data_IF_880166734733
#
_entry.id   IF_880166734733
#
_cell.length_a   1.000
_cell.length_b   1.000
_cell.length_c   1.000
_cell.angle_alpha   90.00
_cell.angle_beta   90.00
_cell.angle_gamma   90.00
#
_symmetry.space_group_name_H-M   'P 1'
#
loop_
_entity.id
_entity.type
_entity.pdbx_description
1 polymer ?
#
# COMPACT_ATOMS: atom_id res chain seq x y z
N UNK A 1 25.95 1.49 16.48
CA UNK A 1 24.88 1.65 16.19
C UNK A 1 25.34 0.41 14.81
N UNK A 2 24.26 -0.86 14.91
CA UNK A 2 24.52 -1.48 13.99
C UNK A 2 24.24 -1.18 12.27
N UNK A 3 25.33 -1.23 11.46
CA UNK A 3 25.03 -1.29 10.06
C UNK A 3 23.75 -1.21 9.78
N UNK A 4 22.88 -0.97 9.57
CA UNK A 4 21.38 -1.66 8.66
C UNK A 4 21.63 -1.89 7.96
N UNK A 5 21.24 -3.33 7.31
CA UNK A 5 21.68 -4.08 6.53
C UNK A 5 21.60 -3.35 5.18
N UNK A 6 21.85 -3.02 3.74
CA UNK A 6 21.80 -2.17 3.10
C UNK A 6 21.22 -3.09 2.06
N UNK A 7 20.29 -3.13 0.94
CA UNK A 7 20.05 -4.38 -0.07
C UNK A 7 20.23 -3.81 -1.65
N UNK A 8 21.13 -4.34 -1.94
CA UNK A 8 21.17 -3.51 -3.47
C UNK A 8 19.90 -3.56 -4.22
N UNK A 9 19.53 -2.90 -5.35
CA UNK A 9 18.26 -3.11 -6.26
C UNK A 9 18.36 -4.85 -6.78
N UNK A 10 19.32 -5.15 -6.92
CA UNK A 10 19.13 -7.07 -7.65
C UNK A 10 18.83 -7.40 -6.25
N UNK A 11 18.59 -7.66 -4.93
CA UNK A 11 18.51 -8.12 -4.02
C UNK A 11 17.05 -7.88 -4.06
N UNK A 12 16.85 -6.97 -3.77
CA UNK A 12 15.15 -6.15 -3.16
C UNK A 12 14.23 -6.29 -4.51
N UNK A 13 14.69 -6.86 -5.85
CA UNK A 13 14.18 -7.16 -6.63
C UNK A 13 13.54 -8.62 -6.72
N UNK A 14 14.80 -9.37 -6.33
CA UNK A 14 14.35 -11.00 -6.03
C UNK A 14 14.01 -11.08 -5.11
N UNK A 15 14.11 -10.65 -4.01
CA UNK A 15 12.98 -10.35 -2.53
C UNK A 15 11.54 -10.44 -2.56
N UNK A 16 11.36 -9.73 -3.12
CA UNK A 16 9.76 -8.62 -3.64
C UNK A 16 9.44 -9.14 -4.62
N UNK A 17 9.81 -9.93 -5.25
CA UNK A 17 9.46 -10.66 -7.28
C UNK A 17 9.09 -9.27 -8.11
N UNK A 18 10.13 -8.55 -8.10
CA UNK A 18 9.76 -7.15 -8.78
C UNK A 18 10.58 -6.72 -9.91
N UNK A 19 10.62 -5.78 -10.93
CA UNK A 19 11.09 -5.71 -11.88
C UNK A 19 12.36 -3.87 -11.22
N UNK A 20 13.37 -3.96 -11.77
CA UNK A 20 13.80 -2.60 -11.33
C UNK A 20 13.31 -1.45 -11.70
N UNK A 21 13.23 -1.69 -12.70
CA UNK A 21 11.81 -0.61 -13.32
C UNK A 21 10.62 -0.17 -12.94
N UNK A 22 10.43 -1.20 -11.81
CA UNK A 22 9.00 -0.96 -10.99
C UNK A 22 9.49 -0.22 -9.77
N UNK A 23 10.91 -0.68 -9.39
CA UNK A 23 11.78 0.27 -8.37
C UNK A 23 11.67 1.84 -8.47
N UNK A 24 12.63 1.95 -9.69
CA UNK A 24 12.77 3.24 -10.58
C UNK A 24 11.40 3.90 -10.53
N UNK A 25 10.59 3.28 -10.97
CA UNK A 25 8.99 4.14 -11.07
C UNK A 25 8.56 4.36 -9.92
N UNK A 26 8.55 3.33 -8.61
CA UNK A 26 7.77 4.24 -7.63
C UNK A 26 9.20 5.40 -6.99
N UNK A 27 10.42 5.30 -7.57
CA UNK A 27 11.33 6.20 -6.60
C UNK A 27 10.75 7.80 -7.80
N UNK A 28 10.86 7.38 -8.95
CA UNK A 28 10.45 8.74 -9.71
C UNK A 28 9.37 9.62 -9.32
N UNK A 29 7.89 8.95 -9.24
CA UNK A 29 6.98 9.33 -8.76
C UNK A 29 7.03 9.25 -7.34
N UNK A 30 8.12 9.56 -6.43
CA UNK A 30 8.05 9.81 -5.24
C UNK A 30 7.17 8.95 -4.25
N UNK A 31 6.70 7.91 -4.37
CA UNK A 31 6.29 6.78 -3.97
C UNK A 31 7.35 6.02 -2.78
N UNK A 32 8.56 6.11 -3.11
CA UNK A 32 10.07 6.02 -2.18
C UNK A 32 10.61 7.12 -2.14
N UNK A 33 10.98 7.23 -0.57
CA UNK A 33 11.93 8.62 -0.13
C UNK A 33 13.20 8.04 -0.91
N UNK A 34 13.70 9.14 -0.99
CA UNK A 34 15.08 9.72 -1.80
C UNK A 34 15.93 8.11 -1.56
N UNK A 35 15.99 7.38 -2.50
CA UNK A 35 17.17 5.87 -1.84
C UNK A 35 18.77 6.48 -2.22
N UNK A 36 19.28 5.98 -0.64
CA UNK A 36 20.81 6.56 -0.50
C UNK A 36 21.59 5.37 -1.86
N UNK A 37 23.00 6.37 -1.59
CA UNK A 37 23.82 5.71 -2.81
C UNK A 37 24.90 5.10 -2.19
N UNK A 38 25.81 4.14 -2.76
CA UNK A 38 26.87 3.75 -2.34
C UNK A 38 28.34 4.66 -2.32
N UNK A 39 29.18 4.17 -2.36
CA UNK A 39 30.37 5.08 -2.63
C UNK A 39 30.20 5.37 -4.42
N UNK A 40 30.15 3.98 -4.90
CA UNK A 40 29.95 3.76 -6.10
C UNK A 40 29.16 4.25 -7.13
N UNK A 41 27.94 4.47 -6.11
CA UNK A 41 27.04 5.75 -6.87
C UNK A 41 25.58 4.21 -7.40
N UNK A 42 25.91 3.16 -6.76
CA UNK A 42 24.55 1.90 -6.65
C UNK A 42 23.46 2.47 -5.38
N UNK A 43 22.58 2.24 -5.93
CA UNK A 43 21.21 2.37 -5.15
C UNK A 43 21.31 1.65 -3.99
N UNK A 44 20.97 1.49 -2.54
CA UNK A 44 20.56 0.60 -1.99
C UNK A 44 19.51 1.12 -0.67
N UNK A 45 18.75 0.31 -0.61
CA UNK A 45 17.62 0.38 0.71
C UNK A 45 17.79 -0.49 1.79
N UNK A 46 17.53 0.45 2.90
CA UNK A 46 17.49 -0.35 3.90
C UNK A 46 16.19 -0.92 4.13
N UNK A 47 15.90 -1.87 4.93
CA UNK A 47 14.91 -2.91 5.12
C UNK A 47 13.10 -1.64 5.54
N UNK A 48 13.81 -0.68 6.39
CA UNK A 48 12.57 0.24 6.46
C UNK A 48 11.94 0.71 4.83
N UNK A 49 12.74 0.97 3.50
CA UNK A 49 11.65 1.36 2.20
C UNK A 49 11.77 -0.15 1.82
N UNK A 50 12.29 -1.14 1.83
CA UNK A 50 12.42 -2.82 1.51
C UNK A 50 10.54 -2.71 2.00
N UNK A 51 10.57 -2.87 3.53
CA UNK A 51 9.33 -2.93 4.00
C UNK A 51 7.81 -1.93 3.21
N UNK A 52 8.43 -1.09 3.24
CA UNK A 52 7.53 -0.18 2.84
C UNK A 52 6.90 -0.48 0.95
N UNK A 53 7.85 -0.70 0.00
CA UNK A 53 7.85 -1.35 -1.12
C UNK A 53 7.01 -2.51 -1.29
N UNK A 54 7.27 -3.41 0.14
CA UNK A 54 6.16 -4.39 0.36
C UNK A 54 4.58 -4.38 0.63
N UNK A 55 4.68 -3.39 1.74
CA UNK A 55 3.53 -2.45 1.95
C UNK A 55 2.55 -2.01 -0.03
N UNK A 56 3.23 -1.06 0.03
CA UNK A 56 2.83 -0.92 -1.55
C UNK A 56 2.14 -2.09 -2.72
N UNK A 57 3.11 -3.11 -2.41
CA UNK A 57 2.87 -3.94 -3.22
C UNK A 57 1.69 -5.00 -3.49
N UNK A 58 1.14 -5.14 -1.70
CA UNK A 58 0.26 -5.67 -0.71
C UNK A 58 -0.91 -4.51 -1.50
N UNK A 59 -1.04 -3.24 -0.92
CA UNK A 59 -2.29 -2.33 -1.49
C UNK A 59 -2.30 -2.69 -2.91
N UNK A 60 -1.73 -2.68 -4.15
CA UNK A 60 -2.06 -2.56 -5.12
C UNK A 60 -2.65 -3.71 -5.70
N UNK A 61 -1.64 -5.09 -4.93
CA UNK A 61 -2.53 -6.50 -4.99
C UNK A 61 -3.75 -6.91 -4.70
N UNK A 62 -4.02 -6.74 -3.58
CA UNK A 62 -5.30 -7.01 -2.20
C UNK A 62 -6.24 -5.86 -3.00
N UNK A 63 -5.81 -4.93 -2.52
CA UNK A 63 -6.71 -3.56 -2.78
C UNK A 63 -7.21 -3.33 -4.28
N UNK A 64 -6.16 -3.95 -5.06
CA UNK A 64 -6.57 -3.11 -6.83
C UNK A 64 -6.21 -1.58 -6.62
N UNK A 65 -5.71 -1.04 -5.50
CA UNK A 65 -5.28 0.55 -5.44
C UNK A 65 -4.47 1.15 -6.60
N UNK A 66 -4.96 2.17 -7.01
CA UNK A 66 -4.31 3.11 -7.76
C UNK A 66 -3.00 3.25 -7.29
N UNK A 67 -1.85 3.71 -8.27
CA UNK A 67 -0.45 4.45 -7.25
C UNK A 67 -0.87 5.44 -6.83
N UNK A 68 -2.01 6.48 -7.17
CA UNK A 68 -2.83 7.42 -6.71
C UNK A 68 -3.16 7.37 -4.80
N UNK A 69 -3.85 6.30 -5.31
CA UNK A 69 -4.85 5.92 -3.96
C UNK A 69 -3.41 5.32 -3.00
N UNK A 70 -3.05 4.54 -3.22
CA UNK A 70 -1.29 4.30 -2.34
C UNK A 70 -0.47 5.45 -2.11
N UNK A 71 -0.01 6.39 -2.82
CA UNK A 71 0.19 7.50 -2.11
C UNK A 71 -0.62 8.48 -1.37
N UNK A 72 -2.20 8.33 -1.19
CA UNK A 72 -2.81 9.00 -0.32
C UNK A 72 -2.89 8.34 1.08
N UNK A 73 -2.71 7.19 1.00
CA UNK A 73 -2.76 6.38 1.88
C UNK A 73 -1.32 6.38 2.65
N UNK A 74 -0.04 6.47 2.06
CA UNK A 74 1.11 6.38 2.62
C UNK A 74 1.43 8.02 3.02
N UNK A 75 1.06 8.81 2.72
CA UNK A 75 1.02 9.87 3.30
C UNK A 75 0.34 10.19 4.51
N UNK A 76 -0.99 9.68 4.36
CA UNK A 76 -1.94 9.82 5.69
C UNK A 76 -1.08 8.92 7.07
N UNK A 77 -0.50 7.66 6.70
CA UNK A 77 0.38 6.92 7.50
C UNK A 77 1.37 7.39 8.17
N UNK A 78 2.38 8.32 7.17
CA UNK A 78 3.44 9.10 7.55
C UNK A 78 3.05 10.24 8.78
N UNK A 79 2.17 10.91 8.42
CA UNK A 79 1.81 12.16 8.99
C UNK A 79 1.18 11.84 10.37
N UNK A 80 0.63 9.99 10.54
CA UNK A 80 -0.11 9.86 12.14
C UNK A 80 0.95 9.39 12.91
N UNK A 81 2.14 8.83 12.01
CA UNK A 81 3.39 8.83 12.54
C UNK A 81 4.37 10.10 13.19
N UNK A 82 4.15 10.79 12.30
CA UNK A 82 5.04 12.42 12.44
C UNK A 82 4.27 12.72 14.08
N UNK A 83 3.02 12.81 13.88
CA UNK A 83 1.95 13.59 14.92
C UNK A 83 2.37 12.25 16.58
N UNK A 84 2.47 11.15 16.72
CA UNK A 84 2.64 10.14 17.12
C UNK A 84 4.09 10.35 17.74
N UNK A 85 5.10 10.67 17.28
CA UNK A 85 6.67 10.94 17.63
C UNK A 85 6.60 12.48 18.23
N UNK A 86 5.82 13.53 17.50
CA UNK A 86 5.73 14.84 18.29
C UNK A 86 5.66 14.47 20.08
N UNK A 87 4.70 13.69 19.99
CA UNK A 87 4.20 13.56 21.41
C UNK A 87 4.85 13.43 22.57
N UNK A 88 6.66 13.23 22.21
CA UNK A 88 7.65 13.34 23.30
C UNK A 88 8.10 15.09 23.84
N UNK A 89 7.67 16.01 23.20
CA UNK A 89 7.69 17.19 23.64
C UNK A 89 6.04 18.03 23.76
N UNK A 90 6.52 19.34 24.78
CA UNK A 90 5.43 20.31 25.17
C UNK A 90 4.85 20.76 24.01
N UNK A 91 4.35 20.09 23.05
CA UNK A 91 4.17 20.77 21.76
C UNK A 91 1.77 21.14 22.27
N UNK A 92 2.02 22.23 21.78
CA UNK A 92 0.16 23.28 22.07
C UNK A 92 -0.49 22.20 21.52
N UNK A 93 -1.41 21.22 22.78
CA UNK A 93 -2.35 20.37 22.65
C UNK A 93 -3.68 20.52 21.92
N UNK A 94 -3.77 22.04 21.72
CA UNK A 94 -5.08 22.20 20.10
C UNK A 94 -4.57 21.86 19.34
N UNK A 95 -3.39 22.41 18.85
CA UNK A 95 -3.11 21.80 17.08
C UNK A 95 -2.50 20.57 16.83
N UNK A 96 -2.03 19.76 17.90
CA UNK A 96 -1.93 18.53 17.89
C UNK A 96 -3.48 18.09 17.47
N UNK A 97 -4.45 18.20 18.27
CA UNK A 97 -5.92 17.44 18.42
C UNK A 97 -6.48 17.69 17.38
N UNK A 98 -6.05 19.21 16.16
CA UNK A 98 -6.39 19.25 15.01
C UNK A 98 -6.04 18.44 13.85
N UNK A 99 -4.49 18.41 13.76
CA UNK A 99 -3.79 16.91 13.09
C UNK A 99 -4.19 15.80 13.19
N UNK A 100 -4.78 15.77 14.45
CA UNK A 100 -5.11 14.30 14.31
C UNK A 100 -6.78 13.94 13.63
N UNK A 101 -7.45 15.11 14.46
CA UNK A 101 -8.86 15.17 13.32
C UNK A 101 -8.85 15.17 11.66
N UNK A 102 -7.69 15.94 11.11
CA UNK A 102 -7.18 15.97 9.65
C UNK A 102 -7.27 14.32 9.58
N UNK A 103 -6.07 13.43 10.01
CA UNK A 103 -5.51 12.15 9.90
C UNK A 103 -6.67 11.71 10.09
N UNK A 104 -7.69 11.57 10.72
CA UNK A 104 -8.44 10.83 11.21
C UNK A 104 -9.63 10.99 9.93
N UNK A 105 -10.12 12.09 9.70
CA UNK A 105 -10.93 12.22 8.31
C UNK A 105 -10.27 11.22 7.37
N UNK A 106 -8.59 11.63 7.22
CA UNK A 106 -8.10 11.32 5.95
C UNK A 106 -8.32 9.92 5.86
N UNK A 107 -8.04 8.93 6.67
CA UNK A 107 -8.69 7.77 7.17
C UNK A 107 -10.16 7.22 7.10
N UNK A 108 -10.85 8.03 7.61
CA UNK A 108 -12.14 7.41 7.03
C UNK A 108 -12.72 7.99 5.25
N UNK A 109 -12.08 8.40 5.16
CA UNK A 109 -11.99 8.45 3.84
C UNK A 109 -11.92 7.64 2.63
N UNK A 110 -10.81 7.28 3.50
CA UNK A 110 -9.97 5.76 2.45
C UNK A 110 -10.76 4.40 2.83
N UNK A 111 -11.05 4.21 4.32
CA UNK A 111 -11.65 3.67 4.47
C UNK A 111 -13.50 3.39 3.99
N UNK A 112 -13.73 4.32 3.65
CA UNK A 112 -15.27 4.59 2.93
C UNK A 112 -15.22 4.32 1.29
N UNK A 113 -13.75 4.37 0.59
CA UNK A 113 -13.65 4.11 -0.42
C UNK A 113 -13.37 2.36 -0.59
N UNK A 114 -13.11 1.52 0.33
CA UNK A 114 -12.71 0.38 0.31
C UNK A 114 -13.98 -0.09 0.30
N UNK A 115 -14.73 0.08 1.33
CA UNK A 115 -16.08 -0.52 1.56
C UNK A 115 -16.73 -0.39 0.42
N UNK A 116 -16.89 0.85 -0.53
CA UNK A 116 -17.44 0.74 -1.42
C UNK A 116 -17.06 0.21 -2.77
N UNK A 117 -15.55 -0.46 -2.84
CA UNK A 117 -15.17 -1.17 -3.75
C UNK A 117 -15.27 -2.79 -3.30
N UNK A 118 -15.50 -3.26 -1.82
CA UNK A 118 -15.77 -3.82 -0.91
C UNK A 118 -17.58 -4.51 -1.94
N UNK A 119 -18.22 -3.69 -1.45
CA UNK A 119 -19.39 -4.08 -2.40
C UNK A 119 -19.64 -4.40 -3.75
N UNK A 120 -18.53 -3.84 -4.90
CA UNK A 120 -18.92 -3.72 -5.71
C UNK A 120 -18.57 -5.07 -6.14
N UNK A 121 -17.19 -5.50 -5.39
CA UNK A 121 -16.61 -6.84 -5.62
C UNK A 121 -17.33 -8.13 -5.43
N UNK A 122 -18.07 -7.77 -4.32
CA UNK A 122 -19.26 -8.38 -3.76
C UNK A 122 -20.22 -8.96 -4.49
N UNK A 123 -20.85 -7.94 -5.17
CA UNK A 123 -22.22 -7.75 -6.40
C UNK A 123 -21.60 -8.87 -7.41
N UNK A 124 -20.50 -8.73 -7.97
CA UNK A 124 -19.72 -9.54 -8.81
C UNK A 124 -19.30 -10.99 -8.31
N UNK A 125 -18.84 -10.72 -7.42
CA UNK A 125 -18.89 -12.62 -6.97
C UNK A 125 -19.81 -13.19 -7.02
N UNK A 126 -21.15 -12.51 -6.00
CA UNK A 126 -22.08 -13.09 -6.12
C UNK A 126 -22.91 -13.35 -7.56
N UNK A 127 -22.67 -12.15 -8.59
CA UNK A 127 -23.01 -12.60 -10.07
C UNK A 127 -22.65 -14.07 -10.66
N UNK A 128 -21.17 -13.85 -10.86
CA UNK A 128 -20.63 -15.25 -10.95
C UNK A 128 -20.67 -16.74 -10.54
N UNK A 129 -21.49 -16.61 -9.09
CA UNK A 129 -22.19 -17.70 -8.35
C UNK A 129 -23.78 -17.65 -8.91
N UNK A 130 -24.32 -17.15 -9.29
CA UNK A 130 -25.86 -17.36 -10.14
C UNK A 130 -25.36 -18.22 -11.50
N UNK A 131 -24.30 -17.79 -12.15
CA UNK A 131 -24.08 -18.20 -13.53
C UNK A 131 -23.53 -19.55 -13.26
N UNK A 132 -22.33 -19.78 -12.40
CA UNK A 132 -22.08 -21.13 -11.71
C UNK A 132 -23.20 -22.03 -11.54
N UNK A 133 -24.02 -21.48 -10.87
CA UNK A 133 -25.42 -22.34 -10.39
C UNK A 133 -25.78 -22.48 -11.47
N UNK A 134 -26.24 -21.61 -12.48
CA UNK A 134 -27.02 -21.86 -14.14
C UNK A 134 -26.39 -22.90 -14.72
N UNK A 135 -25.10 -23.00 -14.96
CA UNK A 135 -24.27 -24.04 -15.86
C UNK A 135 -24.68 -25.27 -14.75
N UNK A 136 -24.60 -25.51 -14.03
CA UNK A 136 -24.90 -26.87 -13.10
C UNK A 136 -26.26 -27.60 -13.29
N UNK A 137 -27.42 -26.34 -13.24
CA UNK A 137 -28.70 -26.92 -13.20
C UNK A 137 -28.51 -27.24 -15.15
N UNK A 138 -28.22 -26.58 -16.53
CA UNK A 138 -28.06 -27.22 -17.25
C UNK A 138 -27.32 -28.15 -17.57
N UNK A 139 -26.30 -28.17 -17.02
CA UNK A 139 -25.53 -30.21 -17.30
C UNK A 139 -26.38 -31.21 -16.51
N UNK A 140 -27.01 -30.64 -15.77
CA UNK A 140 -27.49 -31.86 -14.47
C UNK A 140 -28.84 -32.30 -15.39
N UNK A 141 -29.26 -31.30 -15.72
CA UNK A 141 -30.81 -31.22 -16.65
C UNK A 141 -30.93 -32.19 -18.25
N UNK A 142 -29.06 -32.41 -19.00
CA UNK A 142 -29.36 -33.01 -20.07
C UNK A 142 -29.05 -34.49 -19.82
N UNK A 143 -29.24 -35.21 -18.70
CA UNK A 143 -28.53 -36.57 -18.18
C UNK A 143 -29.64 -37.45 -18.25
N UNK A 144 -30.81 -37.02 -18.56
CA UNK A 144 -32.27 -37.70 -18.63
C UNK A 144 -33.01 -37.79 -19.97
#
# INVERSE_FOLDING_TARGET
>A
MAAAARLTMEEVTERLGITSRTLHYYEEIGLLPDVARTEGRHRVYDEETVDRIAHILRLKQVLGASLQEIRDILNAEEELERIKASYRGESRLEERDRLLDEAAERLRSIIAHIDEKMEKLQAMRQGFRARLERAHRLKGGQSE
#
